data_IF_877887895789
#
_entry.id   IF_877887895789
#
_cell.length_a   1.000
_cell.length_b   1.000
_cell.length_c   1.000
_cell.angle_alpha   90.00
_cell.angle_beta   90.00
_cell.angle_gamma   90.00
#
_symmetry.space_group_name_H-M   'P 1'
#
loop_
_entity.id
_entity.type
_entity.pdbx_description
1 polymer ?
#
# COMPACT_ATOMS: atom_id res chain seq x y z
N UNK A 1 18.44 14.68 -31.04
CA UNK A 1 17.28 15.26 -31.43
C UNK A 1 16.19 14.20 -30.56
N UNK A 2 15.61 14.64 -29.54
CA UNK A 2 14.22 14.03 -29.01
C UNK A 2 13.31 13.81 -30.25
N UNK A 3 12.70 12.34 -30.19
CA UNK A 3 11.72 12.21 -30.92
C UNK A 3 10.61 13.34 -30.62
N UNK A 4 9.49 13.69 -31.36
CA UNK A 4 8.59 14.25 -31.01
C UNK A 4 7.42 13.55 -30.59
N UNK A 5 6.87 14.03 -29.81
CA UNK A 5 5.95 13.23 -28.58
C UNK A 5 4.69 12.96 -29.76
N UNK A 6 4.42 12.00 -30.45
CA UNK A 6 3.29 11.37 -30.63
C UNK A 6 2.35 11.28 -29.25
N UNK A 7 1.03 11.19 -29.59
CA UNK A 7 0.02 10.30 -28.79
C UNK A 7 0.90 9.55 -27.71
N UNK A 8 0.51 9.60 -26.48
CA UNK A 8 0.66 7.98 -25.87
C UNK A 8 0.05 7.16 -25.90
N UNK A 9 1.66 5.76 -26.56
CA UNK A 9 0.96 4.47 -27.00
C UNK A 9 1.35 4.19 -25.92
N UNK A 10 0.81 2.78 -26.04
CA UNK A 10 0.96 1.46 -25.25
C UNK A 10 -0.04 1.21 -23.97
N UNK A 11 -1.31 1.84 -24.60
CA UNK A 11 -3.06 1.30 -23.81
C UNK A 11 -4.01 1.19 -24.99
N UNK A 12 -4.49 -0.21 -24.78
CA UNK A 12 -5.84 0.06 -25.86
C UNK A 12 -7.13 -0.29 -24.74
N UNK A 13 -8.18 0.69 -25.48
CA UNK A 13 -9.40 0.16 -24.52
C UNK A 13 -9.73 -0.62 -24.58
N UNK A 14 -10.52 -1.55 -23.59
CA UNK A 14 -11.33 -2.62 -23.95
C UNK A 14 -12.61 -2.44 -24.88
N UNK A 15 -13.45 -3.54 -25.41
CA UNK A 15 -14.33 -3.04 -26.33
C UNK A 15 -15.60 -3.34 -25.41
N UNK A 16 -16.09 -2.55 -25.37
CA UNK A 16 -17.54 -2.41 -24.20
C UNK A 16 -17.19 -1.92 -22.70
N UNK A 17 -16.44 -1.38 -22.73
CA UNK A 17 -15.99 -1.32 -20.96
C UNK A 17 -15.16 0.23 -21.36
N UNK A 18 -15.51 1.26 -20.48
CA UNK A 18 -15.66 2.64 -20.79
C UNK A 18 -14.12 2.69 -20.19
N UNK A 19 -13.88 1.88 -18.82
CA UNK A 19 -12.83 2.83 -18.09
C UNK A 19 -11.70 1.64 -17.97
N UNK A 20 -11.55 0.49 -18.90
CA UNK A 20 -10.84 -0.57 -18.78
C UNK A 20 -10.13 -0.75 -19.88
N UNK A 21 -8.75 -0.99 -19.87
CA UNK A 21 -8.06 -0.74 -20.49
C UNK A 21 -7.02 -1.59 -20.61
N UNK A 22 -6.11 -2.30 -21.87
CA UNK A 22 -5.35 -3.05 -21.59
C UNK A 22 -4.15 -2.87 -22.28
N UNK A 23 -2.56 -2.70 -21.28
CA UNK A 23 -1.44 -2.40 -22.10
C UNK A 23 -0.76 -3.45 -23.45
N UNK A 24 -0.27 -2.40 -24.11
CA UNK A 24 0.03 -3.27 -25.46
C UNK A 24 1.48 -3.84 -25.17
N UNK A 25 2.46 -2.75 -24.53
CA UNK A 25 4.01 -2.53 -24.09
C UNK A 25 3.93 -2.46 -22.86
N UNK A 26 4.98 -3.00 -22.41
CA UNK A 26 5.45 -2.41 -21.23
C UNK A 26 5.75 -1.10 -20.87
N UNK A 27 4.91 -0.79 -20.32
CA UNK A 27 4.96 0.85 -19.49
C UNK A 27 5.77 1.53 -18.23
N UNK A 28 6.54 2.48 -18.15
CA UNK A 28 6.66 2.72 -17.08
C UNK A 28 5.65 3.06 -16.24
N UNK A 29 5.61 2.92 -14.99
CA UNK A 29 4.78 3.31 -13.73
C UNK A 29 5.06 2.64 -12.65
N UNK A 30 4.75 3.23 -11.47
CA UNK A 30 4.49 3.44 -10.32
C UNK A 30 3.31 3.26 -8.99
N UNK A 31 3.92 3.16 -8.03
CA UNK A 31 3.02 2.89 -6.61
C UNK A 31 2.43 4.69 -6.77
N UNK A 32 0.97 5.08 -6.91
CA UNK A 32 1.13 6.33 -6.47
C UNK A 32 0.64 7.05 -5.44
N UNK A 33 1.49 7.96 -4.61
CA UNK A 33 1.52 8.40 -3.53
C UNK A 33 0.46 9.34 -3.24
N UNK A 34 -0.60 9.60 -2.10
CA UNK A 34 -1.52 9.82 -1.65
C UNK A 34 -2.70 9.09 -1.87
N UNK A 35 -2.71 7.86 -2.81
CA UNK A 35 -4.32 6.94 -3.14
C UNK A 35 -4.40 6.21 -1.87
N UNK A 36 -3.98 6.02 -0.23
CA UNK A 36 -4.33 5.96 0.85
C UNK A 36 -5.73 5.82 1.28
N UNK A 37 -6.06 7.39 1.13
CA UNK A 37 -7.13 8.19 1.48
C UNK A 37 -8.81 7.74 0.57
N UNK A 38 -8.16 7.17 -1.13
CA UNK A 38 -9.14 7.30 -1.85
C UNK A 38 -9.73 5.57 -1.62
N UNK A 39 -11.07 6.02 -1.06
CA UNK A 39 -11.83 4.38 -0.73
C UNK A 39 -13.14 4.62 -1.29
N UNK A 40 -13.06 3.11 -1.62
CA UNK A 40 -14.61 2.99 -1.85
C UNK A 40 -15.69 2.97 -0.96
N UNK A 41 -16.74 3.38 -1.55
CA UNK A 41 -17.87 3.36 -0.22
C UNK A 41 -18.46 1.95 0.06
N UNK A 42 -18.10 0.60 -0.20
CA UNK A 42 -17.72 -0.85 -0.28
C UNK A 42 -16.82 -1.79 -0.81
N UNK A 43 -16.42 -2.31 -0.30
CA UNK A 43 -15.63 -3.43 -1.08
C UNK A 43 -14.16 -3.20 -0.85
N UNK A 44 -13.38 -3.38 -1.59
CA UNK A 44 -11.77 -3.09 -1.76
C UNK A 44 -11.62 -2.89 -3.19
N UNK A 45 -10.50 -2.49 -3.39
CA UNK A 45 -10.03 -1.86 -4.98
C UNK A 45 -9.84 -3.08 -6.13
N UNK A 46 -9.24 -4.36 -5.31
CA UNK A 46 -9.21 -5.37 -5.66
C UNK A 46 -10.35 -5.79 -6.77
N UNK A 47 -11.33 -5.76 -5.67
CA UNK A 47 -12.90 -6.32 -6.10
C UNK A 47 -13.68 -5.21 -6.90
N UNK A 48 -13.27 -4.11 -7.10
CA UNK A 48 -14.19 -3.25 -8.11
C UNK A 48 -13.26 -3.26 -9.24
N UNK A 49 -11.43 -3.54 -9.39
CA UNK A 49 -10.80 -4.18 -10.35
C UNK A 49 -11.87 -5.34 -11.27
N UNK A 50 -11.68 -6.55 -10.45
CA UNK A 50 -12.11 -7.64 -11.11
C UNK A 50 -13.77 -7.68 -11.28
N UNK A 51 -14.68 -6.78 -11.00
CA UNK A 51 -15.99 -6.41 -11.31
C UNK A 51 -16.10 -5.37 -12.52
N UNK A 52 -15.30 -4.92 -12.80
CA UNK A 52 -14.62 -3.82 -14.12
C UNK A 52 -14.31 -4.44 -14.84
N UNK A 53 -12.68 -5.42 -14.94
CA UNK A 53 -12.46 -6.16 -15.68
C UNK A 53 -13.08 -7.54 -16.19
N UNK A 54 -14.05 -7.92 -15.50
CA UNK A 54 -14.46 -9.61 -15.28
C UNK A 54 -13.69 -10.58 -15.54
N UNK A 55 -12.39 -10.08 -14.85
CA UNK A 55 -11.19 -10.80 -15.31
C UNK A 55 -10.76 -11.37 -13.44
N UNK A 56 -10.27 -12.99 -13.57
CA UNK A 56 -9.98 -13.00 -12.72
C UNK A 56 -8.37 -12.23 -12.37
N UNK A 57 -7.97 -12.60 -10.78
CA UNK A 57 -6.52 -11.66 -10.67
C UNK A 57 -5.98 -12.83 -10.38
N UNK A 58 -4.59 -12.80 -10.94
CA UNK A 58 -3.67 -13.98 -10.70
C UNK A 58 -2.22 -13.91 -10.80
N UNK A 59 -2.05 -12.75 -11.15
CA UNK A 59 -0.54 -12.56 -11.33
C UNK A 59 -0.31 -10.83 -10.59
N UNK A 60 0.72 -10.59 -9.70
CA UNK A 60 0.79 -8.77 -9.71
C UNK A 60 1.24 -8.27 -11.80
N UNK A 61 1.40 -7.21 -11.39
CA UNK A 61 1.05 -6.38 -12.90
C UNK A 61 2.35 -5.92 -12.97
N UNK A 62 2.99 -5.83 -12.02
CA UNK A 62 4.79 -5.47 -12.09
C UNK A 62 5.14 -6.11 -13.20
N UNK A 63 5.90 -5.88 -14.18
CA UNK A 63 6.72 -6.81 -15.03
C UNK A 63 7.53 -7.90 -14.14
N UNK A 64 8.96 -7.36 -13.52
CA UNK A 64 9.92 -7.42 -12.41
C UNK A 64 9.00 -8.72 -11.48
N UNK A 65 7.94 -8.53 -11.36
CA UNK A 65 7.16 -9.66 -10.12
C UNK A 65 5.97 -10.49 -10.65
N UNK A 66 5.94 -11.80 -10.37
CA UNK A 66 5.03 -13.17 -10.46
C UNK A 66 4.48 -13.67 -9.45
N UNK A 67 4.57 -12.90 -8.06
CA UNK A 67 3.57 -12.92 -6.99
C UNK A 67 2.09 -12.79 -7.17
N UNK A 68 1.16 -13.41 -6.73
CA UNK A 68 -0.11 -13.30 -6.82
C UNK A 68 -0.88 -11.83 -6.77
N UNK A 69 -1.53 -11.37 -7.72
CA UNK A 69 -2.49 -10.40 -7.07
C UNK A 69 -3.37 -9.83 -6.18
N UNK A 70 -2.96 -9.99 -5.08
CA UNK A 70 -3.98 -9.46 -3.85
C UNK A 70 -4.54 -9.01 -3.47
N UNK A 71 -3.63 -7.36 -3.97
CA UNK A 71 -4.86 -5.58 -4.00
C UNK A 71 -4.58 -5.11 -4.97
N UNK A 72 -5.83 -4.24 -5.35
CA UNK A 72 -5.92 -2.96 -5.80
C UNK A 72 -5.07 -2.16 -5.82
N UNK A 73 -3.61 -1.89 -6.25
CA UNK A 73 -2.89 -0.51 -6.23
C UNK A 73 -3.35 0.44 -7.19
N UNK A 74 -3.30 1.69 -6.66
CA UNK A 74 -3.39 2.67 -7.56
C UNK A 74 -1.92 3.04 -7.79
N UNK A 75 -2.13 2.76 -9.82
CA UNK A 75 -0.53 3.17 -9.85
C UNK A 75 -0.78 4.55 -10.96
N UNK A 76 0.44 5.14 -11.36
CA UNK A 76 0.71 6.42 -12.18
C UNK A 76 1.53 5.32 -13.14
N UNK A 77 0.99 5.54 -14.52
CA UNK A 77 1.46 5.00 -16.14
C UNK A 77 2.01 6.16 -16.74
N UNK A 78 3.07 6.48 -16.97
CA UNK A 78 4.18 7.36 -17.23
C UNK A 78 3.64 6.98 -18.75
N UNK A 79 2.62 9.31 -19.25
CA UNK A 79 2.19 9.20 -20.21
C UNK A 79 0.87 9.37 -20.48
N UNK A 80 -0.29 8.59 -19.41
CA UNK A 80 -1.53 8.29 -19.31
C UNK A 80 -1.91 8.64 -18.36
N UNK A 81 -1.55 8.63 -17.26
CA UNK A 81 -1.89 9.34 -16.08
C UNK A 81 -1.34 11.12 -15.86
N UNK A 82 -3.28 11.21 -15.31
CA UNK A 82 -2.98 12.87 -15.30
C UNK A 82 -4.02 12.86 -14.53
N UNK A 83 -4.21 14.81 -14.37
CA UNK A 83 -5.46 15.02 -13.74
C UNK A 83 -6.79 15.07 -14.00
N UNK A 84 -6.68 15.18 -15.85
CA UNK A 84 -7.85 14.98 -17.01
C UNK A 84 -8.17 12.87 -17.15
N UNK A 85 -6.94 12.36 -17.03
CA UNK A 85 -6.71 11.41 -17.22
C UNK A 85 -7.12 10.23 -16.50
N UNK A 86 -6.98 10.39 -14.95
CA UNK A 86 -6.82 9.90 -13.58
C UNK A 86 -6.12 9.11 -13.78
N UNK A 87 -5.91 7.95 -12.24
CA UNK A 87 -4.77 7.23 -12.28
C UNK A 87 -5.34 5.72 -12.38
N UNK A 88 -4.43 4.22 -12.52
CA UNK A 88 -5.39 3.28 -12.83
C UNK A 88 -5.24 2.26 -11.57
N UNK A 89 -6.09 1.39 -11.36
CA UNK A 89 -5.90 0.07 -10.80
C UNK A 89 -5.45 -1.03 -11.30
N UNK A 90 -4.04 -1.70 -10.81
CA UNK A 90 -3.71 -2.87 -11.06
C UNK A 90 -3.84 -3.77 -10.35
N UNK A 91 -4.13 -5.23 -10.52
CA UNK A 91 -3.72 -6.09 -9.46
C UNK A 91 -2.04 -5.99 -9.10
N UNK A 92 -1.79 -6.09 -7.75
CA UNK A 92 -0.36 -6.09 -7.61
C UNK A 92 0.06 -7.28 -5.95
N UNK A 93 0.27 -7.30 -5.98
CA UNK A 93 0.74 -8.61 -4.57
C UNK A 93 1.03 -7.75 -3.20
N UNK A 94 1.10 -7.60 -2.06
CA UNK A 94 1.15 -7.47 -0.67
C UNK A 94 2.36 -6.22 -0.63
N UNK A 95 3.73 -7.21 -1.48
CA UNK A 95 4.93 -6.46 -1.44
C UNK A 95 5.51 -5.43 -2.30
N UNK A 96 4.68 -5.29 -3.29
CA UNK A 96 4.60 -4.52 -4.13
C UNK A 96 3.52 -3.39 -3.66
N UNK A 97 2.52 -3.90 -3.28
CA UNK A 97 1.50 -2.83 -2.71
C UNK A 97 2.21 -1.98 -1.22
N UNK A 98 3.31 -2.84 -1.20
CA UNK A 98 3.93 -1.98 0.40
C UNK A 98 4.33 -0.52 0.15
N UNK A 99 3.75 0.00 1.10
CA UNK A 99 3.99 1.71 1.04
C UNK A 99 5.84 2.14 1.16
N UNK A 100 6.34 1.38 1.78
CA UNK A 100 8.14 1.70 1.70
C UNK A 100 9.22 1.17 0.52
N UNK A 101 8.03 0.23 0.04
CA UNK A 101 9.09 -0.52 -1.22
C UNK A 101 9.31 0.71 -2.09
N UNK A 102 10.72 0.67 -1.94
CA UNK A 102 11.75 1.64 -2.96
C UNK A 102 11.60 1.59 -4.58
N UNK A 103 11.38 0.09 -4.90
CA UNK A 103 11.30 -0.18 -6.89
C UNK A 103 9.83 -0.10 -6.89
N UNK A 104 8.98 0.69 -6.66
CA UNK A 104 7.76 1.25 -6.60
C UNK A 104 7.36 2.28 -6.52
N UNK A 105 8.04 3.30 -6.29
CA UNK A 105 8.14 4.93 -5.39
C UNK A 105 8.89 5.49 -7.22
N UNK A 106 7.95 6.65 -7.24
CA UNK A 106 8.70 7.41 -8.55
C UNK A 106 10.17 7.57 -8.48
N UNK A 107 10.92 7.40 -9.84
CA UNK A 107 12.20 7.93 -10.15
C UNK A 107 12.24 9.26 -10.75
N UNK A 108 13.55 9.95 -10.62
CA UNK A 108 13.61 11.48 -11.46
C UNK A 108 13.54 11.50 -12.78
N UNK A 109 13.84 9.98 -13.35
CA UNK A 109 13.67 9.38 -14.66
C UNK A 109 12.44 9.06 -14.98
N UNK A 110 11.62 8.79 -14.07
CA UNK A 110 10.53 8.06 -14.11
C UNK A 110 10.62 6.35 -15.17
N UNK A 111 11.63 6.30 -14.65
CA UNK A 111 11.68 4.90 -15.43
C UNK A 111 12.40 3.49 -14.63
N UNK A 112 12.13 3.66 -13.38
CA UNK A 112 12.40 2.46 -12.30
C UNK A 112 12.13 1.51 -11.90
N UNK A 113 10.50 1.40 -12.70
CA UNK A 113 9.73 0.23 -12.46
C UNK A 113 8.78 0.40 -13.78
N UNK A 114 8.10 -0.67 -14.07
CA UNK A 114 6.67 -1.18 -15.49
C UNK A 114 6.10 -1.89 -14.66
N UNK A 115 5.02 -1.55 -15.49
CA UNK A 115 3.63 -2.39 -15.62
C UNK A 115 3.82 -3.35 -17.08
N UNK A 116 3.52 -4.55 -16.60
CA UNK A 116 3.71 -5.64 -17.75
C UNK A 116 3.00 -5.23 -18.89
N UNK A 117 3.32 -6.02 -19.94
CA UNK A 117 2.60 -5.75 -21.26
C UNK A 117 1.68 -7.04 -20.88
N UNK A 118 0.21 -6.55 -21.60
CA UNK A 118 -0.58 -7.51 -21.66
C UNK A 118 -1.79 -7.01 -20.02
N UNK A 119 -1.35 -6.38 -18.98
CA UNK A 119 -2.25 -6.22 -18.06
C UNK A 119 -2.79 -5.59 -18.36
N UNK A 120 -4.23 -5.62 -17.62
CA UNK A 120 -5.18 -5.13 -17.83
C UNK A 120 -5.48 -3.95 -16.67
N UNK A 121 -5.72 -3.03 -16.60
CA UNK A 121 -5.91 -1.40 -16.01
C UNK A 121 -7.68 -1.05 -16.13
N UNK A 122 -7.62 -0.40 -14.74
CA UNK A 122 -9.25 0.12 -14.66
C UNK A 122 -8.85 1.59 -14.57
N UNK A 123 -9.33 2.47 -15.29
CA UNK A 123 -9.02 4.21 -15.08
C UNK A 123 -10.05 4.52 -13.22
N UNK A 124 -9.43 5.25 -12.79
CA UNK A 124 -10.07 5.84 -11.42
C UNK A 124 -9.68 7.68 -11.37
N UNK A 125 -10.24 8.46 -11.01
CA UNK A 125 -10.30 9.45 -11.01
C UNK A 125 -9.11 9.71 -10.22
N UNK A 126 -8.24 10.97 -9.89
CA UNK A 126 -7.43 11.42 -9.78
C UNK A 126 -8.07 12.55 -8.55
N UNK A 127 -7.37 11.90 -7.34
CA UNK A 127 -8.04 12.59 -6.40
C UNK A 127 -7.09 13.87 -5.84
N UNK A 128 -7.80 14.81 -4.90
CA UNK A 128 -7.48 15.67 -4.31
C UNK A 128 -5.87 15.75 -3.66
N UNK A 129 -5.94 14.45 -2.78
CA UNK A 129 -5.16 13.89 -2.02
C UNK A 129 -3.90 13.05 -2.71
N UNK A 130 -3.93 12.82 -3.95
CA UNK A 130 -3.26 11.81 -4.93
C UNK A 130 -2.51 13.48 -5.42
N UNK A 131 -3.08 14.87 -5.27
CA UNK A 131 -2.41 16.05 -6.46
C UNK A 131 -1.95 16.41 -5.06
N UNK A 132 -1.45 16.82 -3.92
CA UNK A 132 -1.41 17.42 -2.56
C UNK A 132 0.29 16.53 -2.13
N UNK A 133 -0.28 15.13 -2.16
CA UNK A 133 0.72 14.01 -1.69
C UNK A 133 2.09 14.70 -1.82
N UNK A 134 2.85 14.46 -0.90
CA UNK A 134 4.37 14.57 -1.11
C UNK A 134 5.01 13.18 -1.87
N UNK A 135 5.46 13.74 -3.31
CA UNK A 135 6.05 12.63 -4.24
C UNK A 135 7.22 11.67 -3.09
N UNK A 136 7.18 10.73 -3.13
CA UNK A 136 8.19 9.78 -2.82
C UNK A 136 9.57 9.71 -4.03
N UNK A 137 10.53 9.87 -4.06
CA UNK A 137 11.34 9.27 -4.88
C UNK A 137 11.87 8.39 -4.64
N UNK A 138 12.34 7.27 -5.74
CA UNK A 138 13.62 6.34 -5.15
C UNK A 138 14.70 7.76 -5.73
N UNK A 139 16.35 7.49 -5.24
CA UNK A 139 16.81 7.52 -5.73
C UNK A 139 17.44 6.87 -7.21
N UNK A 140 18.35 7.54 -8.01
CA UNK A 140 18.33 6.91 -9.65
C UNK A 140 18.67 5.48 -9.58
N UNK A 141 17.47 4.19 -10.33
CA UNK A 141 18.03 3.22 -10.70
C UNK A 141 19.32 2.96 -10.66
N UNK A 142 20.23 3.19 -11.00
CA UNK A 142 21.48 3.49 -11.05
C UNK A 142 22.62 3.15 -9.75
N UNK A 143 21.52 3.88 -8.77
CA UNK A 143 22.26 3.62 -7.02
C UNK A 143 21.99 2.41 -6.21
N UNK A 144 21.44 1.21 -7.41
CA UNK A 144 21.74 0.18 -6.43
C UNK A 144 22.32 -1.25 -7.68
N UNK A 145 22.65 -1.06 -8.47
CA UNK A 145 23.68 -2.29 -9.03
C UNK A 145 24.69 -2.04 -8.24
N UNK A 146 24.92 -2.36 -7.22
CA UNK A 146 25.92 -2.67 -6.73
C UNK A 146 26.60 -4.41 -6.27
N UNK A 147 27.03 -4.49 -7.92
CA UNK A 147 27.76 -5.25 -7.97
C UNK A 147 28.56 -5.77 -6.84
N UNK A 148 28.18 -6.08 -5.61
CA UNK A 148 28.72 -6.77 -4.62
C UNK A 148 28.46 -8.20 -4.96
N UNK A 149 29.59 -8.75 -5.46
CA UNK A 149 29.81 -10.14 -5.49
C UNK A 149 31.65 -10.27 -5.00
N UNK A 150 32.07 -9.24 -4.02
CA UNK A 150 33.18 -9.73 -4.02
C UNK A 150 33.26 -10.99 -2.84
N UNK A 151 33.48 -11.85 -3.94
CA UNK A 151 33.80 -13.71 -3.33
C UNK A 151 34.78 -13.72 -1.58
N UNK A 152 33.65 -14.32 -1.28
CA UNK A 152 34.59 -14.43 0.03
C UNK A 152 35.18 -15.97 -0.26
N UNK A 153 36.49 -15.38 -0.14
CA UNK A 153 38.03 -16.22 -0.09
C UNK A 153 37.52 -17.05 0.98
N UNK A 154 37.22 -18.36 0.87
CA UNK A 154 37.11 -19.25 2.19
C UNK A 154 38.70 -19.85 3.12
N UNK A 155 39.00 -18.42 3.35
CA UNK A 155 40.48 -18.21 4.32
C UNK A 155 40.52 -19.58 5.50
N UNK A 156 41.21 -21.00 5.50
CA UNK A 156 40.86 -21.81 6.63
C UNK A 156 41.57 -20.70 8.15
N UNK A 157 40.85 -21.25 9.08
CA UNK A 157 41.48 -21.06 9.92
C UNK A 157 40.61 -22.13 10.79
N UNK A 158 41.21 -23.29 11.03
CA UNK A 158 41.82 -23.79 12.55
C UNK A 158 40.43 -24.73 13.23
N UNK A 159 40.46 -25.67 13.22
CA UNK A 159 40.09 -26.40 14.78
C UNK A 159 40.39 -26.11 15.72
N UNK A 160 38.77 -26.04 16.34
CA UNK A 160 38.55 -25.76 17.56
C UNK A 160 37.63 -26.85 18.14
N UNK A 161 38.41 -27.97 18.60
CA UNK A 161 37.41 -29.21 19.37
C UNK A 161 36.79 -28.72 20.24
N UNK A 162 35.84 -28.91 20.32
CA UNK A 162 34.72 -29.02 21.71
C UNK A 162 33.85 -30.51 21.97
N UNK A 163 34.92 -31.06 22.48
CA UNK A 163 34.55 -32.00 23.19
C UNK A 163 33.20 -31.98 24.41
N UNK A 164 32.13 -32.90 24.12
CA UNK A 164 30.98 -33.29 25.04
C UNK A 164 30.53 -33.08 25.70
N UNK A 165 28.94 -32.69 25.28
CA UNK A 165 28.28 -33.22 26.17
C UNK A 165 27.46 -34.13 25.54
N UNK A 166 27.33 -35.38 25.58
CA UNK A 166 26.10 -36.20 25.85
C UNK A 166 24.92 -35.99 27.09
N UNK A 167 23.76 -36.02 27.00
CA UNK A 167 22.73 -36.40 27.72
C UNK A 167 21.57 -36.64 27.05
N UNK A 168 21.40 -37.53 26.54
CA UNK A 168 20.25 -38.69 26.82
C UNK A 168 18.79 -38.30 27.17
N UNK A 169 18.04 -38.66 25.71
CA UNK A 169 16.83 -39.27 26.12
C UNK A 169 16.07 -38.89 27.24
N UNK A 170 14.79 -38.70 26.98
CA UNK A 170 12.94 -39.16 27.66
C UNK A 170 12.30 -38.70 26.88
N UNK A 171 11.57 -39.60 25.92
CA UNK A 171 10.12 -39.78 25.78
C UNK A 171 9.02 -39.69 26.65
N UNK A 172 8.06 -38.63 26.58
CA UNK A 172 6.51 -39.60 27.26
C UNK A 172 5.66 -38.64 26.18
N UNK A 173 4.99 -40.22 25.15
CA UNK A 173 3.30 -39.94 24.86
C UNK A 173 2.36 -39.60 25.56
N UNK A 174 1.92 -38.81 25.25
CA UNK A 174 0.10 -38.30 25.85
C UNK A 174 -0.78 -37.91 24.87
N UNK A 175 -1.42 -38.93 24.13
CA UNK A 175 -2.53 -38.98 24.00
C UNK A 175 -3.65 -39.28 24.89
N UNK A 176 -4.57 -38.59 24.65
CA UNK A 176 -6.00 -38.80 25.50
C UNK A 176 -6.79 -37.46 24.58
N UNK A 177 -8.21 -37.97 23.99
CA UNK A 177 -9.51 -37.67 24.02
C UNK A 177 -10.20 -37.09 25.28
N UNK A 178 -11.04 -35.70 24.10
CA UNK A 178 -11.98 -35.81 24.85
C UNK A 178 -13.02 -34.58 24.22
N UNK A 179 -14.05 -35.93 23.78
CA UNK A 179 -15.38 -35.45 23.25
C UNK A 179 -16.32 -33.96 23.64
N UNK A 180 -17.36 -33.80 22.43
CA UNK A 180 -18.59 -32.93 22.15
C UNK A 180 -19.00 -32.08 23.26
N UNK A 181 -20.30 -31.92 22.91
CA UNK A 181 -21.36 -30.50 22.91
C UNK A 181 -21.54 -29.35 23.29
N UNK A 182 -22.33 -28.45 22.74
CA UNK A 182 -23.55 -28.85 22.46
C UNK A 182 -24.05 -27.82 21.35
N UNK A 183 -24.85 -27.62 20.47
CA UNK A 183 -26.10 -26.60 20.15
C UNK A 183 -27.21 -26.17 20.95
N UNK A 184 -26.95 -24.43 20.69
CA UNK A 184 -27.95 -23.86 21.20
C UNK A 184 -28.44 -22.88 19.98
N UNK A 185 -28.91 -23.29 19.47
CA UNK A 185 -30.38 -22.50 19.12
C UNK A 185 -30.86 -21.52 19.91
N UNK A 186 -30.95 -20.47 19.99
CA UNK A 186 -32.14 -19.40 19.81
C UNK A 186 -32.64 -18.48 19.56
N UNK A 187 -33.67 -18.27 18.49
CA UNK A 187 -34.34 -17.35 17.91
C UNK A 187 -35.04 -16.73 19.07
N UNK A 188 -34.65 -15.30 19.39
CA UNK A 188 -35.42 -14.37 20.19
C UNK A 188 -35.66 -12.64 18.89
N UNK A 189 -36.16 -12.72 17.93
CA UNK A 189 -36.97 -11.52 17.97
C UNK A 189 -37.71 -10.84 19.46
N UNK A 190 -37.07 -9.97 19.66
CA UNK A 190 -37.58 -8.54 20.00
C UNK A 190 -37.24 -7.12 20.88
N UNK A 191 -37.82 -5.62 20.06
CA UNK A 191 -37.50 -4.64 20.79
C UNK A 191 -37.00 -3.78 20.15
N UNK A 192 -37.93 -3.15 18.60
CA UNK A 192 -38.04 -1.78 19.03
C UNK A 192 -38.61 -1.02 19.82
N UNK A 193 -38.39 -0.04 20.51
CA UNK A 193 -38.84 1.39 21.24
C UNK A 193 -37.85 1.52 22.46
N UNK A 194 -36.97 2.99 22.20
CA UNK A 194 -37.92 3.76 23.11
C UNK A 194 -36.47 4.99 22.44
N UNK A 195 -37.34 6.24 22.01
CA UNK A 195 -36.79 7.35 22.30
C UNK A 195 -36.02 8.16 23.09
N UNK A 196 -35.09 8.70 22.91
CA UNK A 196 -35.41 10.06 23.44
C UNK A 196 -34.13 10.42 24.56
N UNK A 197 -32.78 10.93 25.18
CA UNK A 197 -32.27 11.47 25.95
C UNK A 197 -30.92 10.75 26.58
N UNK A 198 -29.54 10.81 25.82
CA UNK A 198 -28.64 10.62 26.88
C UNK A 198 -27.73 11.35 26.06
N UNK A 199 -26.79 12.46 27.01
CA UNK A 199 -25.66 12.76 27.00
C UNK A 199 -24.64 12.92 25.57
N UNK A 200 -24.12 14.47 24.90
CA UNK A 200 -22.92 14.27 24.68
C UNK A 200 -22.17 13.52 25.07
N UNK A 201 -21.62 12.38 24.50
CA UNK A 201 -20.65 11.71 24.01
C UNK A 201 -19.11 12.62 24.00
N UNK A 202 -18.55 13.05 24.78
CA UNK A 202 -17.38 13.78 24.61
C UNK A 202 -16.35 12.80 24.23
N UNK A 203 -16.28 13.28 22.29
CA UNK A 203 -15.15 12.49 21.62
C UNK A 203 -14.00 11.82 22.43
N UNK A 204 -13.41 11.21 22.58
CA UNK A 204 -12.53 10.40 22.77
C UNK A 204 -11.46 11.89 22.23
N UNK A 205 -10.36 12.80 23.60
CA UNK A 205 -9.63 13.89 23.36
C UNK A 205 -8.60 13.29 22.38
N UNK A 206 -8.59 13.41 20.88
CA UNK A 206 -7.71 12.92 20.05
C UNK A 206 -6.18 13.60 20.12
N UNK A 207 -5.27 13.00 20.09
CA UNK A 207 -4.11 13.59 20.50
C UNK A 207 -3.44 14.48 19.94
N UNK A 208 -3.11 15.91 20.69
CA UNK A 208 -2.75 16.93 20.46
C UNK A 208 -1.28 17.52 20.38
N UNK A 209 -0.65 18.20 19.47
CA UNK A 209 0.29 18.63 19.46
C UNK A 209 0.42 19.69 20.96
N UNK A 210 1.84 19.84 21.60
CA UNK A 210 2.06 20.15 22.46
C UNK A 210 2.73 21.49 22.00
N UNK A 211 3.01 21.97 20.87
CA UNK A 211 2.95 23.69 20.48
C UNK A 211 2.15 24.35 20.08
N UNK A 212 1.28 23.71 19.33
CA UNK A 212 0.09 24.47 18.61
C UNK A 212 -1.49 23.81 19.23
N UNK A 213 -1.99 23.01 19.52
CA UNK A 213 -2.63 21.77 19.79
C UNK A 213 -3.46 21.40 18.99
N UNK A 214 -2.61 21.43 17.56
CA UNK A 214 -3.42 20.63 16.55
C UNK A 214 -3.15 18.99 16.62
N UNK A 215 -4.16 18.64 16.23
CA UNK A 215 -4.92 17.17 15.91
C UNK A 215 -3.52 16.50 15.67
N UNK A 216 -2.74 15.37 16.30
CA UNK A 216 -2.17 14.68 15.74
C UNK A 216 -2.28 12.81 16.11
N UNK A 217 -3.79 12.85 15.74
CA UNK A 217 -4.25 11.35 16.28
C UNK A 217 -4.13 10.94 15.49
N UNK A 218 -3.63 10.79 13.99
CA UNK A 218 -2.78 10.39 12.52
C UNK A 218 -1.40 10.02 12.45
N UNK A 219 -1.03 10.42 13.39
CA UNK A 219 0.55 10.28 14.05
C UNK A 219 1.27 9.08 14.88
N UNK A 220 2.09 8.62 15.02
CA UNK A 220 3.16 7.00 15.41
C UNK A 220 2.60 7.89 17.33
N UNK A 221 2.42 6.42 17.85
CA UNK A 221 2.40 7.03 19.72
C UNK A 221 3.54 7.63 20.09
N UNK A 222 4.82 7.61 19.33
CA UNK A 222 6.06 8.25 19.85
C UNK A 222 6.05 10.25 19.45
N UNK A 223 4.89 10.35 18.71
CA UNK A 223 4.63 11.92 18.44
C UNK A 223 4.32 12.52 19.22
N UNK A 224 5.06 14.09 19.66
CA UNK A 224 4.01 14.80 20.63
C UNK A 224 4.07 16.55 19.73
N UNK A 225 4.21 16.57 18.99
CA UNK A 225 4.57 17.60 18.00
C UNK A 225 4.05 17.73 16.69
N UNK A 226 3.20 18.67 15.97
CA UNK A 226 2.82 18.68 14.86
C UNK A 226 4.16 19.07 13.90
N UNK A 227 4.22 18.82 12.11
CA UNK A 227 5.63 18.90 11.40
C UNK A 227 6.08 20.30 11.57
N UNK A 228 5.02 21.37 11.22
CA UNK A 228 5.31 22.76 11.83
C UNK A 228 6.12 23.13 13.12
N UNK A 229 5.53 22.50 14.23
CA UNK A 229 6.21 22.73 15.72
C UNK A 229 7.60 21.42 15.74
N UNK A 230 8.14 20.72 14.69
CA UNK A 230 8.95 19.98 14.71
C UNK A 230 9.96 20.86 14.13
N UNK A 231 9.52 21.02 13.11
CA UNK A 231 10.59 21.98 12.17
C UNK A 231 11.22 23.26 11.87
N UNK A 232 10.92 23.35 13.60
CA UNK A 232 11.20 25.19 14.16
C UNK A 232 10.74 26.28 13.42
N UNK A 233 9.77 26.51 12.78
CA UNK A 233 8.73 27.28 12.22
C UNK A 233 8.48 27.72 13.74
N UNK A 234 9.16 29.15 13.86
CA UNK A 234 8.04 30.18 14.73
C UNK A 234 7.33 30.90 13.77
N UNK A 235 6.17 30.37 13.39
CA UNK A 235 4.79 30.99 13.12
C UNK A 235 4.00 31.36 14.34
N UNK A 236 4.13 32.94 14.60
CA UNK A 236 3.27 33.12 15.77
C UNK A 236 1.53 32.77 15.89
N UNK A 237 0.90 32.02 16.99
CA UNK A 237 -0.03 31.86 16.73
C UNK A 237 -1.11 32.78 16.57
N UNK A 238 -2.07 32.71 15.57
CA UNK A 238 -3.53 33.13 16.01
C UNK A 238 -4.51 32.36 16.43
N UNK A 239 -4.74 32.50 17.63
CA UNK A 239 -5.67 31.46 18.43
C UNK A 239 -6.65 32.04 17.61
N UNK A 240 -7.96 31.23 17.26
CA UNK A 240 -9.01 30.88 17.27
C UNK A 240 -9.86 31.47 18.51
N UNK A 241 -10.68 32.72 18.88
CA UNK A 241 -11.34 32.87 19.75
C UNK A 241 -12.31 32.36 19.80
N UNK A 242 -12.77 31.68 20.15
CA UNK A 242 -14.84 31.22 20.41
C UNK A 242 -15.68 32.07 20.70
N UNK A 243 -16.70 31.58 19.79
CA UNK A 243 -17.78 32.30 20.52
C UNK A 243 -18.83 30.95 20.00
#
# INVERSE_FOLDING_TARGET
AMPPHGPPRGLKKLRGKPDVYQLTDDLPGWNMDGSSTDKLASGSWIKHWEEKSQLPRWRCAYKDCDKPGEHGGHVWIRGHSSRANGVWIVPICKSCNYCENLNRRQCVDGNHSEIRKGAVVVRTEYTGDMATAERRFAESADAYDDGDDEGYESEAYSEMDWDGYDNDEDDDDTDDDDEDDDETDDEFSRGNFYSSEWGSAKKPRGRQCSGCGADISNKPPNHHKCLSCFSGGSASAKKPRGR
#
